data_IF_271518621620
#
_entry.id   IF_271518621620
#
_cell.length_a   1.000
_cell.length_b   1.000
_cell.length_c   1.000
_cell.angle_alpha   90.00
_cell.angle_beta   90.00
_cell.angle_gamma   90.00
#
_symmetry.space_group_name_H-M   'P 1'
#
loop_
_entity.id
_entity.type
_entity.pdbx_description
1 polymer ?
#
# COMPACT_ATOMS: atom_id res chain seq x y z
N UNK A 1 -21.31 19.12 -26.78
CA UNK A 1 -20.61 17.90 -26.34
C UNK A 1 -20.85 17.17 -24.83
N UNK A 2 -21.16 18.25 -24.28
CA UNK A 2 -21.03 17.86 -22.68
C UNK A 2 -22.44 17.43 -22.68
N UNK A 3 -23.57 17.70 -23.02
CA UNK A 3 -24.69 16.92 -22.60
C UNK A 3 -25.25 15.26 -23.32
N UNK A 4 -24.25 15.24 -24.59
CA UNK A 4 -24.20 13.82 -24.75
C UNK A 4 -23.10 12.90 -24.25
N UNK A 5 -22.33 13.73 -23.77
CA UNK A 5 -21.45 12.21 -22.89
C UNK A 5 -21.62 12.73 -21.49
N UNK A 6 -22.81 13.23 -21.14
CA UNK A 6 -23.36 13.69 -19.79
C UNK A 6 -24.58 12.45 -19.90
N UNK A 7 -25.32 12.34 -21.09
CA UNK A 7 -26.55 11.53 -21.39
C UNK A 7 -25.69 10.10 -21.07
N UNK A 8 -24.92 9.68 -22.02
CA UNK A 8 -24.04 8.16 -22.03
C UNK A 8 -23.67 8.31 -20.85
N UNK A 9 -23.03 8.49 -19.65
CA UNK A 9 -22.95 8.48 -18.82
C UNK A 9 -24.24 8.35 -17.74
N UNK A 10 -25.13 8.73 -17.86
CA UNK A 10 -26.71 8.52 -17.15
C UNK A 10 -26.98 7.21 -17.54
N UNK A 11 -27.14 7.31 -18.95
CA UNK A 11 -28.00 5.84 -19.46
C UNK A 11 -26.50 4.99 -18.94
N UNK A 12 -25.38 4.67 -18.99
CA UNK A 12 -24.65 3.71 -18.30
C UNK A 12 -24.98 3.60 -16.90
N UNK A 13 -24.82 4.21 -16.23
CA UNK A 13 -24.91 4.34 -14.96
C UNK A 13 -26.30 4.08 -14.61
N UNK A 14 -27.66 4.11 -15.23
CA UNK A 14 -28.85 3.71 -15.03
C UNK A 14 -28.91 2.28 -15.66
N UNK A 15 -28.11 1.52 -16.02
CA UNK A 15 -28.13 0.24 -16.86
C UNK A 15 -26.85 -0.25 -15.68
N UNK A 16 -26.13 0.42 -14.98
CA UNK A 16 -25.18 -0.15 -13.86
C UNK A 16 -26.14 -0.70 -13.01
N UNK A 17 -26.96 0.30 -12.33
CA UNK A 17 -27.71 0.19 -11.10
C UNK A 17 -29.04 -0.76 -11.61
N UNK A 18 -29.23 -1.01 -12.60
CA UNK A 18 -30.46 -2.39 -13.01
C UNK A 18 -29.59 -3.63 -12.48
N UNK A 19 -28.64 -3.74 -12.59
CA UNK A 19 -27.89 -4.88 -12.53
C UNK A 19 -27.14 -4.75 -10.55
N UNK A 20 -27.11 -3.74 -10.00
CA UNK A 20 -26.95 -3.45 -8.71
C UNK A 20 -26.29 -4.58 -7.99
N UNK A 21 -26.44 -5.78 -7.88
CA UNK A 21 -25.92 -6.71 -7.12
C UNK A 21 -24.54 -7.23 -7.80
N UNK A 22 -24.55 -7.67 -8.84
CA UNK A 22 -22.90 -7.64 -9.89
C UNK A 22 -21.89 -6.91 -9.48
N UNK A 23 -22.59 -5.32 -9.66
CA UNK A 23 -21.96 -4.51 -9.45
C UNK A 23 -21.05 -3.89 -8.38
N UNK A 24 -21.55 -4.08 -6.89
CA UNK A 24 -21.39 -4.27 -5.65
C UNK A 24 -20.55 -5.49 -5.58
N UNK A 25 -20.63 -6.41 -6.01
CA UNK A 25 -20.09 -7.45 -5.77
C UNK A 25 -18.48 -7.26 -6.43
N UNK A 26 -18.71 -6.84 -7.75
CA UNK A 26 -17.20 -6.51 -8.29
C UNK A 26 -16.66 -5.12 -7.40
N UNK A 27 -17.33 -4.09 -7.14
CA UNK A 27 -16.63 -3.38 -5.95
C UNK A 27 -15.79 -3.78 -5.06
N UNK A 28 -16.69 -4.97 -4.18
CA UNK A 28 -16.05 -5.61 -3.34
C UNK A 28 -14.98 -6.45 -3.11
N UNK A 29 -14.71 -7.27 -4.55
CA UNK A 29 -13.54 -7.62 -5.16
C UNK A 29 -12.60 -6.56 -5.81
N UNK A 30 -12.72 -5.59 -6.23
CA UNK A 30 -11.48 -4.80 -6.26
C UNK A 30 -11.10 -4.13 -5.00
N UNK A 31 -12.01 -3.64 -4.48
CA UNK A 31 -11.42 -2.93 -2.91
C UNK A 31 -10.92 -3.85 -2.11
N UNK A 32 -10.97 -5.47 -2.31
CA UNK A 32 -10.39 -6.77 -1.43
C UNK A 32 -8.71 -6.81 -2.06
N UNK A 33 -8.95 -7.08 -3.39
CA UNK A 33 -7.95 -7.00 -4.24
C UNK A 33 -6.59 -5.64 -3.88
N UNK A 34 -6.93 -4.58 -3.84
CA UNK A 34 -6.60 -3.27 -3.67
C UNK A 34 -5.98 -3.36 -2.32
N UNK A 35 -6.90 -3.74 -1.26
CA UNK A 35 -6.06 -3.68 0.28
C UNK A 35 -5.23 -4.63 0.35
N UNK A 36 -5.28 -5.62 -0.10
CA UNK A 36 -4.45 -7.08 0.06
C UNK A 36 -3.40 -6.89 -0.31
N UNK A 37 -3.20 -6.09 -2.02
CA UNK A 37 -2.20 -5.73 -2.54
C UNK A 37 -1.35 -4.37 -1.87
N UNK A 38 -1.98 -3.61 -1.52
CA UNK A 38 -1.41 -2.51 -0.48
C UNK A 38 -0.79 -3.09 0.89
N UNK A 39 -1.22 -3.67 1.54
CA UNK A 39 -0.53 -4.16 2.84
C UNK A 39 0.59 -5.22 2.34
N UNK A 40 -0.09 -6.33 0.66
CA UNK A 40 1.90 -6.25 0.66
C UNK A 40 2.97 -5.54 0.12
N UNK A 41 2.61 -4.22 -0.29
CA UNK A 41 3.33 -3.56 -0.73
C UNK A 41 3.80 -2.86 0.44
N UNK A 42 3.04 -2.29 1.78
CA UNK A 42 3.50 -1.93 2.79
C UNK A 42 4.58 -3.15 3.50
N UNK A 43 4.31 -4.43 4.18
CA UNK A 43 5.24 -5.42 3.79
C UNK A 43 6.55 -5.24 3.41
N UNK A 44 6.51 -5.25 2.18
CA UNK A 44 7.54 -5.45 1.41
C UNK A 44 8.30 -4.01 1.68
N UNK A 45 7.84 -2.82 1.58
CA UNK A 45 8.65 -1.80 1.78
C UNK A 45 8.99 -1.40 3.59
N UNK A 46 8.47 -2.11 4.74
CA UNK A 46 9.02 -2.05 5.96
C UNK A 46 10.18 -3.22 6.00
N UNK A 47 9.92 -4.52 5.67
CA UNK A 47 11.13 -4.78 5.26
C UNK A 47 12.34 -4.17 5.09
N UNK A 48 12.25 -3.83 3.81
CA UNK A 48 13.76 -2.96 2.96
C UNK A 48 14.11 -2.25 4.08
N UNK A 49 13.03 -1.52 4.85
CA UNK A 49 13.58 -0.26 5.54
C UNK A 49 14.43 -0.72 6.89
N UNK A 50 14.06 -2.22 7.47
CA UNK A 50 15.28 -2.40 8.44
C UNK A 50 16.39 -3.39 7.86
N UNK A 51 16.37 -4.02 6.35
CA UNK A 51 16.98 -4.97 5.50
C UNK A 51 18.01 -3.65 5.85
N UNK A 52 18.09 -2.15 5.06
CA UNK A 52 19.41 -1.85 4.97
C UNK A 52 18.94 -0.72 6.43
N UNK A 53 18.58 -0.14 7.23
CA UNK A 53 18.84 0.69 8.60
C UNK A 53 19.19 0.02 9.62
N UNK A 54 19.13 -1.72 9.82
CA UNK A 54 19.67 -2.56 11.17
C UNK A 54 21.58 -2.87 10.48
N UNK A 55 21.91 -3.17 9.57
CA UNK A 55 23.28 -2.95 8.80
C UNK A 55 24.01 -1.82 9.05
N UNK A 56 23.41 -1.06 8.66
CA UNK A 56 23.72 0.46 8.56
C UNK A 56 24.01 1.21 10.17
N UNK A 57 23.13 0.72 11.00
CA UNK A 57 23.38 1.09 12.20
C UNK A 57 24.20 0.31 13.26
N UNK A 58 24.58 -0.83 12.68
CA UNK A 58 25.72 -1.60 13.49
C UNK A 58 26.62 -1.35 12.60
N UNK A 59 26.98 -0.90 11.48
CA UNK A 59 28.59 -0.35 10.89
C UNK A 59 28.78 1.42 11.59
N UNK A 60 27.38 1.95 12.03
CA UNK A 60 27.86 3.05 12.62
C UNK A 60 28.30 3.23 14.05
N UNK A 61 28.04 2.07 14.49
CA UNK A 61 28.10 1.64 16.01
C UNK A 61 29.57 1.32 16.13
N UNK A 62 29.79 0.19 15.20
CA UNK A 62 31.23 -0.39 15.45
C UNK A 62 32.26 0.83 14.91
N UNK A 63 31.93 1.90 14.14
CA UNK A 63 32.94 2.95 13.44
C UNK A 63 33.26 3.53 14.53
N UNK A 64 31.89 4.03 15.44
CA UNK A 64 32.26 5.31 16.57
C UNK A 64 32.56 4.69 17.83
N UNK A 65 32.61 3.33 18.09
CA UNK A 65 33.14 2.66 19.08
C UNK A 65 34.90 2.51 18.70
N UNK A 66 35.11 2.08 17.53
CA UNK A 66 37.13 2.01 17.17
C UNK A 66 37.27 3.20 17.18
N UNK A 67 36.98 4.35 16.64
CA UNK A 67 37.45 5.40 16.66
C UNK A 67 37.83 5.88 18.37
N UNK A 68 36.94 5.76 18.42
CA UNK A 68 37.55 6.39 20.45
C UNK A 68 38.56 5.42 20.68
N UNK A 69 38.75 3.95 20.33
CA UNK A 69 39.37 2.96 20.59
C UNK A 69 40.49 3.21 20.22
N UNK A 70 41.06 3.70 19.27
CA UNK A 70 42.00 4.27 18.35
C UNK A 70 42.76 5.58 18.86
N UNK A 71 41.98 6.48 19.21
CA UNK A 71 42.53 7.45 19.35
C UNK A 71 42.87 7.54 21.19
N UNK A 72 42.10 6.75 21.79
CA UNK A 72 42.42 6.65 23.39
C UNK A 72 43.52 5.51 23.55
N UNK A 73 44.01 4.57 23.02
CA UNK A 73 44.35 3.51 23.68
C UNK A 73 45.62 3.04 22.41
N UNK A 74 45.65 2.87 21.76
CA UNK A 74 45.99 1.36 20.72
C UNK A 74 46.37 1.97 19.60
N UNK A 75 46.61 3.45 18.54
CA UNK A 75 47.11 3.80 17.39
C UNK A 75 47.62 2.64 16.58
N UNK A 76 46.78 1.77 16.62
CA UNK A 76 46.94 0.72 15.33
C UNK A 76 46.42 0.91 13.90
N UNK A 77 47.07 0.85 12.84
CA UNK A 77 46.87 1.10 11.64
C UNK A 77 45.78 0.52 11.17
N UNK A 78 45.30 -0.80 11.89
CA UNK A 78 44.32 -1.88 11.32
C UNK A 78 42.87 -1.16 11.87
N UNK A 79 43.23 -0.44 12.93
CA UNK A 79 42.32 -0.01 13.50
C UNK A 79 40.98 1.14 12.40
N UNK A 80 41.97 1.70 12.13
CA UNK A 80 41.45 3.12 11.27
C UNK A 80 41.33 2.49 9.55
N UNK A 81 41.99 1.55 9.38
CA UNK A 81 41.36 0.83 8.24
C UNK A 81 39.70 -0.08 8.42
N UNK A 82 39.59 -0.56 9.11
CA UNK A 82 38.12 -1.12 10.08
C UNK A 82 37.04 -0.28 10.24
N UNK A 83 37.33 1.14 10.77
CA UNK A 83 36.74 2.33 10.81
C UNK A 83 35.96 2.82 9.19
N UNK A 84 37.39 2.94 8.62
CA UNK A 84 36.74 3.44 7.29
C UNK A 84 35.94 2.82 6.55
N UNK A 85 36.30 1.73 6.45
CA UNK A 85 35.34 0.57 5.66
C UNK A 85 34.01 0.43 6.67
N UNK A 86 33.52 0.93 7.79
CA UNK A 86 32.60 0.41 8.06
C UNK A 86 31.42 1.42 8.01
N UNK A 87 32.31 2.62 8.30
CA UNK A 87 32.02 3.85 8.20
C UNK A 87 30.97 4.54 6.72
N UNK A 88 32.23 3.88 5.55
CA UNK A 88 31.61 3.91 4.14
C UNK A 88 30.43 3.57 3.92
N UNK A 89 30.33 1.51 4.54
CA UNK A 89 29.09 1.24 4.31
C UNK A 89 28.13 1.43 4.88
N UNK A 90 28.11 2.02 6.47
CA UNK A 90 27.22 2.61 6.64
C UNK A 90 26.30 3.91 6.44
N UNK A 91 27.02 4.62 5.66
CA UNK A 91 26.76 6.06 4.96
C UNK A 91 26.35 5.23 3.96
N UNK A 92 26.41 4.80 3.23
CA UNK A 92 25.61 4.48 1.55
C UNK A 92 24.54 3.63 1.71
N UNK A 93 24.65 2.83 2.99
CA UNK A 93 23.02 1.98 3.15
C UNK A 93 21.55 3.13 3.85
N UNK A 94 22.44 4.15 4.26
CA UNK A 94 21.97 5.42 5.09
C UNK A 94 21.33 6.19 3.68
N UNK A 95 22.27 6.66 3.03
CA UNK A 95 21.92 6.94 1.40
C UNK A 95 20.82 6.71 0.87
N UNK A 96 21.14 5.09 0.40
CA UNK A 96 19.45 4.15 0.04
C UNK A 96 18.75 4.41 0.38
N UNK A 97 18.58 4.15 1.73
CA UNK A 97 17.42 4.43 2.89
C UNK A 97 16.77 5.62 2.75
N UNK A 98 17.25 7.05 2.94
CA UNK A 98 17.10 7.78 2.69
C UNK A 98 16.43 8.67 1.30
N UNK A 99 16.89 8.02 0.39
CA UNK A 99 16.90 8.61 -1.21
C UNK A 99 15.44 7.52 -1.15
N UNK A 100 15.68 6.37 -1.03
CA UNK A 100 14.44 5.93 -1.69
C UNK A 100 12.94 6.20 -0.28
N UNK A 101 13.49 6.40 1.19
CA UNK A 101 12.35 6.89 1.72
C UNK A 101 11.21 5.33 1.86
N UNK A 102 12.19 3.68 2.48
CA UNK A 102 11.02 3.07 2.55
C UNK A 102 10.21 3.21 3.30
N UNK A 103 10.36 3.78 4.99
CA UNK A 103 9.51 4.43 5.76
C UNK A 103 7.77 4.73 5.42
N UNK A 104 8.48 6.23 4.64
CA UNK A 104 7.42 6.52 4.12
C UNK A 104 6.62 5.99 3.26
N UNK A 105 7.13 5.24 1.79
CA UNK A 105 6.52 4.10 0.85
C UNK A 105 5.70 3.24 1.44
N UNK A 106 5.82 2.76 2.79
CA UNK A 106 5.23 1.93 3.46
C UNK A 106 4.21 2.29 3.98
N UNK A 107 4.31 3.58 4.60
CA UNK A 107 3.13 4.31 5.57
C UNK A 107 2.20 4.70 4.39
N UNK A 108 2.57 5.21 3.19
CA UNK A 108 1.53 5.39 2.48
C UNK A 108 0.87 4.17 1.70
N UNK A 109 1.35 3.25 1.46
CA UNK A 109 0.78 1.63 1.41
C UNK A 109 -0.25 1.40 2.03
N UNK A 110 0.54 1.63 3.68
CA UNK A 110 -0.71 1.19 5.35
C UNK A 110 -1.84 1.94 4.93
N UNK A 111 -1.82 3.32 4.55
CA UNK A 111 -3.03 4.36 4.54
C UNK A 111 -4.01 3.58 3.44
N UNK A 112 -2.97 3.41 2.14
CA UNK A 112 -4.49 3.20 1.20
C UNK A 112 -5.09 1.82 1.81
N UNK A 113 -4.13 0.53 1.85
CA UNK A 113 -4.70 -0.42 2.29
C UNK A 113 -6.17 -0.19 3.23
N UNK A 114 -5.81 0.62 4.37
CA UNK A 114 -6.77 1.10 5.47
C UNK A 114 -8.40 1.39 4.86
N UNK A 115 -7.87 2.51 3.78
CA UNK A 115 -8.84 2.88 3.53
C UNK A 115 -9.48 2.18 2.17
N UNK A 116 -8.53 1.31 2.01
CA UNK A 116 -9.97 0.29 0.78
C UNK A 116 -10.35 -0.77 1.86
N UNK A 117 -9.78 -1.22 3.13
CA UNK A 117 -10.48 -2.08 3.64
C UNK A 117 -12.13 -1.05 4.39
N UNK A 118 -12.01 0.11 4.74
CA UNK A 118 -13.03 0.90 5.11
C UNK A 118 -14.00 0.77 4.26
N UNK A 119 -13.90 1.20 2.75
CA UNK A 119 -14.95 1.19 1.99
C UNK A 119 -15.43 -0.11 1.60
N UNK A 120 -14.73 -1.20 1.77
CA UNK A 120 -14.85 -3.14 1.43
C UNK A 120 -16.37 -3.14 2.60
N UNK A 121 -16.03 -2.64 3.91
CA UNK A 121 -16.92 -3.18 4.97
C UNK A 121 -17.65 -2.36 4.80
N UNK A 122 -18.32 -0.96 4.07
CA UNK A 122 -19.12 -0.23 3.52
C UNK A 122 -20.01 -1.01 2.36
N UNK A 123 -19.25 -1.37 1.50
CA UNK A 123 -19.34 -1.90 0.73
C UNK A 123 -20.42 -3.53 1.22
N UNK A 124 -19.63 -4.20 1.71
CA UNK A 124 -20.64 -5.61 2.67
C UNK A 124 -21.49 -5.40 3.60
N UNK A 125 -21.69 -3.87 4.08
CA UNK A 125 -22.62 -3.41 5.11
C UNK A 125 -23.87 -3.33 4.26
N UNK A 126 -23.72 -2.28 2.54
CA UNK A 126 -25.22 -2.11 1.60
C UNK A 126 -25.13 -3.66 0.82
N UNK A 127 -24.79 -4.32 0.91
CA UNK A 127 -24.98 -5.86 0.68
C UNK A 127 -25.65 -6.74 1.69
N UNK A 128 -25.99 -6.82 3.10
CA UNK A 128 -26.31 -6.99 3.93
C UNK A 128 -28.18 -6.11 4.05
N UNK A 129 -27.95 -5.43 3.27
CA UNK A 129 -29.18 -3.94 3.86
C UNK A 129 -30.39 -4.72 2.61
N UNK A 130 -29.40 -4.65 1.62
CA UNK A 130 -29.94 -4.80 0.39
C UNK A 130 -30.95 -6.31 0.32
N UNK A 131 -31.85 -6.67 0.41
CA UNK A 131 -32.73 -7.65 0.34
C UNK A 131 -33.69 -7.47 -0.39
N UNK A 132 -34.48 -6.84 -1.05
CA UNK A 132 -35.51 -6.75 -2.37
C UNK A 132 -34.86 -5.63 -3.38
N UNK A 133 -35.45 -5.48 -4.36
CA UNK A 133 -35.70 -4.71 -5.38
C UNK A 133 -36.05 -2.95 -5.01
N UNK A 134 -36.57 -3.20 -3.91
CA UNK A 134 -37.82 -2.65 -3.48
C UNK A 134 -37.02 -1.09 -2.80
N UNK A 135 -35.67 -2.23 -2.14
CA UNK A 135 -34.99 -1.43 -0.92
C UNK A 135 -34.12 -0.09 -2.20
N UNK A 136 -33.93 -0.54 -3.41
CA UNK A 136 -33.02 0.10 -4.03
C UNK A 136 -32.69 1.58 -3.99
N UNK A 137 -34.11 2.25 -4.05
CA UNK A 137 -34.18 3.91 -4.24
C UNK A 137 -33.71 4.07 -2.62
N UNK A 138 -34.13 3.68 -1.94
CA UNK A 138 -33.80 4.25 -0.27
C UNK A 138 -31.66 4.45 -0.28
N UNK A 139 -31.23 3.27 -0.87
CA UNK A 139 -29.46 2.96 -0.71
C UNK A 139 -28.81 3.94 -1.88
N UNK A 140 -29.67 4.48 -2.94
CA UNK A 140 -29.28 4.98 -4.19
C UNK A 140 -28.56 5.88 -4.20
N UNK A 141 -28.71 6.71 -3.60
CA UNK A 141 -28.05 8.25 -2.92
C UNK A 141 -26.39 7.29 -2.03
N UNK A 142 -26.29 6.37 -1.37
CA UNK A 142 -25.44 5.70 -0.55
C UNK A 142 -24.35 5.15 -1.47
N UNK A 143 -25.62 4.11 -2.91
CA UNK A 143 -24.48 3.65 -4.06
C UNK A 143 -23.49 4.65 -4.48
N UNK A 144 -24.08 6.03 -4.84
CA UNK A 144 -23.31 7.02 -5.74
C UNK A 144 -22.47 7.44 -4.59
N UNK A 145 -22.72 7.89 -3.30
CA UNK A 145 -21.46 8.45 -2.24
C UNK A 145 -19.88 7.20 -2.67
N UNK A 146 -20.91 6.07 -2.45
CA UNK A 146 -19.45 4.79 -2.14
C UNK A 146 -18.89 4.72 -3.10
N UNK A 147 -19.37 4.80 -4.95
CA UNK A 147 -19.01 4.98 -6.03
C UNK A 147 -18.08 6.13 -6.51
N UNK A 148 -18.42 7.22 -5.53
CA UNK A 148 -17.39 8.62 -5.40
C UNK A 148 -16.24 8.12 -4.74
N UNK A 149 -16.60 7.65 -3.37
CA UNK A 149 -15.17 7.03 -2.67
C UNK A 149 -14.27 6.16 -3.25
N UNK A 150 -15.12 5.50 -3.98
CA UNK A 150 -13.90 4.43 -4.12
C UNK A 150 -13.17 4.45 -6.03
N UNK A 151 -13.51 5.63 -6.35
CA UNK A 151 -12.62 6.89 -7.50
C UNK A 151 -11.58 7.30 -6.86
N UNK A 152 -12.42 8.01 -5.73
CA UNK A 152 -11.19 8.86 -5.48
C UNK A 152 -9.99 8.40 -4.64
N UNK A 153 -10.41 7.23 -4.11
CA UNK A 153 -9.20 6.39 -3.48
C UNK A 153 -8.52 5.77 -4.35
N UNK A 154 -8.92 5.20 -5.51
CA UNK A 154 -8.40 4.14 -6.54
C UNK A 154 -7.48 5.72 -7.70
N UNK A 155 -7.54 6.86 -7.49
CA UNK A 155 -7.00 7.98 -8.17
C UNK A 155 -6.14 8.58 -6.94
N UNK A 156 -6.27 8.78 -5.74
CA UNK A 156 -5.53 9.21 -4.88
C UNK A 156 -4.44 7.79 -4.25
N UNK A 157 -4.14 6.55 -4.45
CA UNK A 157 -3.61 5.45 -3.60
C UNK A 157 -2.50 5.51 -4.63
N UNK A 158 -0.95 5.08 -4.16
CA UNK A 158 0.14 5.12 -4.55
C UNK A 158 0.20 3.70 -5.49
N UNK A 159 0.78 4.13 -6.74
CA UNK A 159 0.88 2.91 -7.43
C UNK A 159 1.64 1.47 -7.04
N UNK A 160 1.04 0.26 -7.03
CA UNK A 160 1.55 -1.08 -6.90
C UNK A 160 2.37 -1.28 -7.90
N UNK A 161 3.65 -1.89 -7.53
CA UNK A 161 4.60 -2.51 -8.84
C UNK A 161 3.93 -3.61 -8.97
N UNK A 162 4.07 -4.01 -10.30
CA UNK A 162 3.40 -5.21 -11.47
C UNK A 162 3.67 -6.64 -10.92
N UNK A 163 4.94 -6.39 -10.34
CA UNK A 163 5.33 -7.66 -9.19
C UNK A 163 4.74 -7.78 -7.98
N UNK A 164 4.11 -6.93 -7.09
CA UNK A 164 3.80 -7.00 -5.75
C UNK A 164 2.74 -7.23 -6.20
N UNK A 165 1.66 -6.61 -6.89
CA UNK A 165 0.53 -6.86 -7.71
C UNK A 165 0.09 -8.41 -8.15
N UNK A 166 1.00 -8.91 -8.46
CA UNK A 166 0.72 -10.35 -9.34
C UNK A 166 0.82 -11.03 -8.26
N UNK A 167 1.72 -11.11 -7.22
CA UNK A 167 1.58 -12.26 -6.29
C UNK A 167 0.74 -12.44 -5.21
N UNK A 168 -0.29 -10.67 -4.89
CA UNK A 168 -0.98 -10.83 -4.47
C UNK A 168 -1.92 -11.09 -4.77
N UNK A 169 -2.68 -11.35 -6.21
CA UNK A 169 -3.39 -11.99 -6.72
C UNK A 169 -3.27 -13.72 -6.56
N UNK A 170 -2.22 -14.04 -6.79
CA UNK A 170 -2.03 -15.37 -6.73
C UNK A 170 -1.98 -16.31 -5.81
N UNK A 171 -2.19 -15.08 -4.72
CA UNK A 171 -2.33 -15.32 -3.17
C UNK A 171 -3.66 -15.76 -2.62
N UNK A 172 -4.33 -14.51 -3.32
CA UNK A 172 -6.02 -14.26 -2.87
C UNK A 172 -6.88 -15.73 -3.73
N UNK A 173 -6.17 -15.93 -5.23
CA UNK A 173 -6.55 -17.04 -6.07
C UNK A 173 -6.60 -18.32 -5.15
N UNK A 174 -5.62 -18.64 -4.54
CA UNK A 174 -5.51 -19.92 -3.89
C UNK A 174 -6.05 -19.85 -2.80
N UNK A 175 -6.69 -19.10 -1.82
CA UNK A 175 -6.99 -18.82 -0.63
C UNK A 175 -8.89 -18.75 -0.79
N UNK A 176 -8.93 -18.50 -2.32
CA UNK A 176 -10.74 -18.71 -2.50
C UNK A 176 -11.32 -19.98 -2.87
N UNK A 177 -9.98 -20.56 -3.45
CA UNK A 177 -10.31 -21.95 -4.27
C UNK A 177 -9.75 -23.09 -3.18
N UNK A 178 -10.08 -22.78 -1.78
CA UNK A 178 -9.35 -23.78 -0.72
C UNK A 178 -11.01 -23.90 -0.09
#
# INVERSE_FOLDING_TARGET
>A
MNNLIDQVQMDKYLVEIQNYPELINKWNKRLREGQFSHYRAERYYKKYHYFFGVPAMIFAVISGSAVYLYDSFLNVASLGAIVGVCSFISSLLIGVQTFVNFSGLAEKHLSAAVKYGVLRRDVERIMVLIKSDEDLPLIKNQISLLKSQIDDIASNSPNISHRIWRKATEVMDKELNR
#
